data_IF_168779911492
#
_entry.id   IF_168779911492
#
_cell.length_a   1.000
_cell.length_b   1.000
_cell.length_c   1.000
_cell.angle_alpha   90.00
_cell.angle_beta   90.00
_cell.angle_gamma   90.00
#
_symmetry.space_group_name_H-M   'P 1'
#
loop_
_entity.id
_entity.type
_entity.pdbx_description
1 polymer ?
#
# COMPACT_ATOMS: atom_id res chain seq x y z
N UNK A 1 -18.91 17.58 -71.84
CA UNK A 1 -17.70 17.35 -71.34
C UNK A 1 -17.68 16.39 -70.23
N UNK A 2 -16.83 15.61 -71.49
CA UNK A 2 -16.26 14.29 -70.75
C UNK A 2 -14.97 14.07 -69.38
N UNK A 3 -15.23 13.82 -68.51
CA UNK A 3 -14.84 14.45 -67.11
C UNK A 3 -13.75 12.97 -67.25
N UNK A 4 -12.81 13.10 -66.92
CA UNK A 4 -11.78 12.07 -67.20
C UNK A 4 -11.77 11.17 -66.15
N UNK A 5 -12.81 10.02 -65.98
CA UNK A 5 -12.92 9.28 -64.50
C UNK A 5 -11.49 8.56 -64.13
N UNK A 6 -10.25 8.48 -64.55
CA UNK A 6 -9.03 8.16 -64.18
C UNK A 6 -8.18 9.09 -63.27
N UNK A 7 -8.83 10.13 -62.78
CA UNK A 7 -7.95 11.28 -62.24
C UNK A 7 -8.48 11.40 -60.64
N UNK A 8 -10.06 11.37 -60.75
CA UNK A 8 -10.68 11.31 -59.41
C UNK A 8 -10.42 10.19 -58.18
N UNK A 9 -10.31 8.53 -59.05
CA UNK A 9 -10.01 7.24 -58.67
C UNK A 9 -8.90 7.38 -57.40
N UNK A 10 -7.39 8.52 -57.48
CA UNK A 10 -6.42 8.23 -56.95
C UNK A 10 -6.28 9.25 -55.65
N UNK A 11 -7.03 10.47 -55.98
CA UNK A 11 -7.29 11.45 -54.84
C UNK A 11 -8.13 10.89 -53.70
N UNK A 12 -8.80 9.57 -54.27
CA UNK A 12 -9.94 9.35 -52.71
C UNK A 12 -9.02 8.00 -52.25
N UNK A 13 -7.99 7.20 -53.09
CA UNK A 13 -7.41 5.55 -52.96
C UNK A 13 -6.33 6.47 -51.75
N UNK A 14 -5.47 7.34 -52.03
CA UNK A 14 -4.32 7.60 -50.86
C UNK A 14 -4.92 8.09 -49.36
N UNK A 15 -5.90 8.91 -48.94
CA UNK A 15 -6.28 9.19 -48.05
C UNK A 15 -6.75 7.60 -47.11
N UNK A 16 -7.10 6.88 -48.14
CA UNK A 16 -7.86 5.60 -47.36
C UNK A 16 -6.61 4.92 -47.26
N UNK A 17 -5.88 4.39 -47.81
CA UNK A 17 -4.34 3.81 -47.68
C UNK A 17 -3.72 4.65 -46.20
N UNK A 18 -3.90 5.82 -45.86
CA UNK A 18 -3.11 6.48 -44.72
C UNK A 18 -3.80 6.08 -43.64
N UNK A 19 -5.42 6.00 -43.75
CA UNK A 19 -6.40 5.32 -42.52
C UNK A 19 -6.25 4.48 -42.02
N UNK A 20 -6.34 3.55 -43.18
CA UNK A 20 -6.00 2.18 -42.74
C UNK A 20 -5.05 1.66 -41.84
N UNK A 21 -4.12 2.14 -42.67
CA UNK A 21 -1.60 2.22 -42.34
C UNK A 21 -2.27 3.02 -40.75
N UNK A 22 -2.74 3.59 -40.23
CA UNK A 22 -2.83 4.61 -38.84
C UNK A 22 -3.91 3.88 -38.18
N UNK A 23 -4.48 3.20 -38.57
CA UNK A 23 -5.87 2.48 -37.86
C UNK A 23 -4.88 0.68 -37.58
N UNK A 24 -4.25 0.35 -38.62
CA UNK A 24 -3.38 -0.65 -38.02
C UNK A 24 -2.27 -0.66 -37.06
N UNK A 25 -1.59 0.56 -37.24
CA UNK A 25 -0.71 1.21 -36.06
C UNK A 25 -0.95 1.24 -34.82
N UNK A 26 -2.28 1.97 -34.45
CA UNK A 26 -2.89 2.11 -33.83
C UNK A 26 -3.86 0.61 -33.00
N UNK A 27 -3.98 -0.33 -33.86
CA UNK A 27 -4.60 -1.59 -33.49
C UNK A 27 -3.17 -2.61 -32.79
N UNK A 28 -1.97 -2.44 -33.37
CA UNK A 28 -0.73 -3.27 -33.37
C UNK A 28 -0.16 -2.64 -31.78
N UNK A 29 -0.28 -1.42 -31.54
CA UNK A 29 -0.19 -0.51 -30.19
C UNK A 29 -0.90 -0.55 -29.54
N UNK A 30 -2.11 -1.28 -29.65
CA UNK A 30 -3.13 -1.46 -28.44
C UNK A 30 -2.99 -2.82 -28.49
N UNK A 31 -2.28 -3.99 -28.91
CA UNK A 31 -2.27 -5.70 -28.80
C UNK A 31 -0.58 -5.50 -28.24
N UNK A 32 0.48 -5.02 -28.34
CA UNK A 32 1.67 -5.20 -27.85
C UNK A 32 1.74 -4.72 -26.67
N UNK A 33 1.10 -3.52 -26.24
CA UNK A 33 1.22 -3.02 -24.72
C UNK A 33 0.44 -3.83 -24.25
N UNK A 34 1.12 -4.49 -22.70
CA UNK A 34 0.46 -5.37 -21.65
C UNK A 34 -0.90 -4.45 -21.11
N UNK A 35 -2.10 -3.65 -21.41
CA UNK A 35 -3.09 -2.54 -20.66
C UNK A 35 -3.45 -2.87 -19.79
N UNK A 36 -3.56 -4.64 -19.10
CA UNK A 36 -4.41 -5.63 -18.24
C UNK A 36 -3.62 -5.00 -16.91
N UNK A 37 -2.67 -5.17 -16.86
CA UNK A 37 -2.00 -4.81 -15.10
C UNK A 37 -2.05 -3.44 -15.01
N UNK A 38 -1.79 -2.77 -15.59
CA UNK A 38 -1.44 -0.93 -15.81
C UNK A 38 -2.84 -0.44 -15.57
N UNK A 39 -3.60 -1.33 -15.92
CA UNK A 39 -5.19 -0.13 -16.01
C UNK A 39 -5.82 -0.83 -15.12
N UNK A 40 -5.44 -1.82 -14.00
CA UNK A 40 -5.88 -2.51 -13.13
C UNK A 40 -5.55 -1.24 -11.46
N UNK A 41 -3.78 -1.06 -11.40
CA UNK A 41 -3.62 -0.11 -10.45
C UNK A 41 -4.13 1.31 -10.68
N UNK A 42 -3.80 2.11 -11.93
CA UNK A 42 -4.14 2.81 -11.92
C UNK A 42 -5.80 3.29 -12.21
N UNK A 43 -6.94 2.51 -12.57
CA UNK A 43 -8.46 2.93 -11.53
C UNK A 43 -8.34 2.18 -10.90
N UNK A 44 -7.17 1.81 -9.79
CA UNK A 44 -7.78 1.55 -7.93
C UNK A 44 -7.34 2.87 -7.38
N UNK A 45 -5.90 4.08 -8.30
CA UNK A 45 -5.60 4.63 -8.22
C UNK A 45 -6.61 6.29 -8.12
N UNK A 46 -7.35 5.71 -9.18
CA UNK A 46 -8.31 6.89 -9.55
C UNK A 46 -9.58 6.75 -8.84
N UNK A 47 -9.87 5.30 -8.36
CA UNK A 47 -10.74 5.37 -7.24
C UNK A 47 -10.96 5.80 -6.12
N UNK A 48 -9.53 5.85 -5.39
CA UNK A 48 -8.93 6.20 -4.68
C UNK A 48 -9.13 7.96 -4.19
N UNK A 49 -8.55 8.31 -5.32
CA UNK A 49 -8.36 9.99 -5.61
C UNK A 49 -10.09 10.34 -5.18
N UNK A 50 -10.97 9.54 -6.74
CA UNK A 50 -12.10 9.81 -6.72
C UNK A 50 -13.16 10.11 -5.80
N UNK A 51 -13.05 8.52 -4.77
CA UNK A 51 -13.15 8.58 -3.16
C UNK A 51 -12.95 9.79 -1.98
N UNK A 52 -11.82 10.10 -1.78
CA UNK A 52 -10.90 11.49 -1.12
C UNK A 52 -11.36 12.71 -1.53
N UNK A 53 -12.07 13.04 -2.83
CA UNK A 53 -12.58 14.36 -3.18
C UNK A 53 -13.89 14.28 -3.90
N UNK A 54 -14.90 13.39 -3.12
CA UNK A 54 -16.40 12.80 -2.87
C UNK A 54 -17.11 14.21 -2.75
N UNK A 55 -16.67 15.36 -2.84
CA UNK A 55 -17.17 16.80 -2.89
C UNK A 55 -17.10 17.43 -3.92
N UNK A 56 -18.16 16.71 -5.19
CA UNK A 56 -18.26 16.95 -6.16
C UNK A 56 -19.60 17.50 -6.49
N UNK A 57 -19.58 19.21 -6.42
CA UNK A 57 -20.74 19.93 -6.01
C UNK A 57 -21.31 20.32 -5.52
N UNK A 58 -21.24 20.67 -4.38
CA UNK A 58 -21.23 20.76 -3.15
C UNK A 58 -22.61 19.61 -2.08
N UNK A 59 -23.04 19.19 -2.86
CA UNK A 59 -23.00 17.50 -2.33
C UNK A 59 -22.38 17.01 -1.48
N UNK A 60 -22.08 16.02 -0.23
CA UNK A 60 -21.10 14.92 -0.10
C UNK A 60 -22.17 13.66 -0.87
N UNK A 61 -21.35 13.56 -1.66
CA UNK A 61 -21.52 11.70 -2.21
C UNK A 61 -21.05 11.16 -1.03
N UNK A 62 -21.70 10.74 -0.30
CA UNK A 62 -20.99 9.01 0.18
C UNK A 62 -20.34 8.32 -0.06
N UNK A 63 -19.01 8.53 -0.05
CA UNK A 63 -18.09 7.63 -0.82
C UNK A 63 -18.41 6.15 -0.33
N UNK A 64 -19.25 5.83 0.20
CA UNK A 64 -19.89 4.39 -0.23
C UNK A 64 -20.54 4.20 -1.40
N UNK A 65 -21.12 5.08 -2.17
CA UNK A 65 -21.29 4.97 -3.84
C UNK A 65 -20.06 4.99 -4.27
N UNK A 66 -19.16 5.27 -4.17
CA UNK A 66 -17.94 4.91 -5.57
C UNK A 66 -17.42 3.94 -5.24
N UNK A 67 -17.54 2.59 -5.99
CA UNK A 67 -17.11 1.33 -5.49
C UNK A 67 -14.85 1.42 -5.82
N UNK A 68 -14.23 0.78 -4.94
CA UNK A 68 -12.89 1.09 -5.14
C UNK A 68 -12.76 -0.53 -5.92
N UNK A 69 -12.03 0.12 -7.38
CA UNK A 69 -11.85 -0.69 -8.31
C UNK A 69 -10.43 -1.59 -8.06
N UNK A 70 -10.37 -1.66 -6.77
CA UNK A 70 -8.55 -1.93 -6.30
C UNK A 70 -8.74 -3.54 -6.24
N UNK A 71 -8.41 -4.48 -6.98
CA UNK A 71 -7.99 -5.96 -7.34
C UNK A 71 -6.86 -6.32 -6.99
N UNK A 72 -6.17 -7.30 -5.99
CA UNK A 72 -5.43 -7.63 -5.20
C UNK A 72 -4.63 -8.12 -6.14
N UNK A 73 -3.24 -7.69 -6.40
CA UNK A 73 -2.43 -7.81 -7.46
C UNK A 73 -1.51 -10.06 -7.10
N UNK A 74 -1.76 -10.79 -7.78
CA UNK A 74 -1.08 -11.94 -7.65
C UNK A 74 0.88 -11.46 -8.19
N UNK A 75 1.83 -11.01 -7.05
CA UNK A 75 3.05 -11.61 -7.18
C UNK A 75 3.52 -12.72 -7.17
N UNK A 76 3.82 -13.45 -8.39
CA UNK A 76 5.24 -14.85 -8.35
C UNK A 76 6.06 -14.79 -8.67
N UNK A 77 6.67 -15.48 -7.29
CA UNK A 77 8.63 -14.84 -7.42
C UNK A 77 9.20 -16.24 -7.42
N UNK A 78 9.68 -16.00 -9.00
CA UNK A 78 10.11 -17.79 -9.33
C UNK A 78 11.47 -17.41 -9.41
N UNK A 79 11.95 -16.58 -9.22
CA UNK A 79 13.85 -16.43 -9.58
C UNK A 79 14.64 -16.62 -7.97
N UNK A 80 16.05 -17.31 -8.46
CA UNK A 80 16.77 -17.81 -6.98
C UNK A 80 17.21 -16.50 -6.48
N UNK A 81 17.79 -15.23 -7.56
CA UNK A 81 18.07 -14.49 -6.86
C UNK A 81 17.81 -13.57 -5.78
N UNK A 82 18.39 -13.96 -4.53
CA UNK A 82 18.05 -12.96 -3.58
C UNK A 82 18.22 -11.50 -3.69
N UNK A 83 18.84 -11.20 -4.89
CA UNK A 83 18.94 -9.01 -4.83
C UNK A 83 17.41 -8.74 -5.82
N UNK A 84 17.15 -10.23 -6.69
CA UNK A 84 16.01 -9.80 -7.82
C UNK A 84 14.58 -10.03 -6.66
N UNK A 85 14.83 -11.17 -5.24
CA UNK A 85 13.57 -11.23 -4.81
C UNK A 85 13.48 -9.76 -4.09
N UNK A 86 14.07 -9.11 -3.19
CA UNK A 86 14.06 -7.80 -2.96
C UNK A 86 14.04 -6.48 -3.93
N UNK A 87 14.16 -6.76 -4.47
CA UNK A 87 13.81 -5.79 -5.89
C UNK A 87 12.16 -6.17 -6.01
N UNK A 88 12.03 -7.26 -6.73
CA UNK A 88 10.20 -7.57 -6.41
C UNK A 88 9.24 -6.70 -5.40
N UNK A 89 9.76 -7.27 -4.44
CA UNK A 89 8.99 -6.93 -3.02
C UNK A 89 9.29 -5.46 -2.71
N UNK A 90 9.85 -4.77 -2.74
CA UNK A 90 10.17 -3.37 -3.16
C UNK A 90 9.64 -2.64 -4.02
N UNK A 91 9.21 -3.19 -5.66
CA UNK A 91 8.83 -2.56 -6.15
C UNK A 91 7.19 -2.06 -5.90
N UNK A 92 6.89 -3.53 -5.64
CA UNK A 92 5.50 -4.29 -4.99
C UNK A 92 4.78 -2.91 -4.02
N UNK A 93 5.66 -2.96 -2.93
CA UNK A 93 5.35 -2.30 -1.67
C UNK A 93 5.05 -0.87 -2.48
N UNK A 94 5.91 -0.54 -3.29
CA UNK A 94 5.91 0.90 -3.64
C UNK A 94 4.77 1.30 -4.33
N UNK A 95 4.48 0.16 -5.54
CA UNK A 95 3.58 0.11 -6.06
C UNK A 95 1.98 0.56 -5.31
N UNK A 96 2.03 0.03 -4.35
CA UNK A 96 1.35 -0.21 -3.18
C UNK A 96 0.89 1.14 -2.66
N UNK A 97 1.91 1.61 -1.85
CA UNK A 97 1.83 2.64 -1.17
C UNK A 97 1.50 3.84 -2.08
N UNK A 98 2.12 3.74 -3.78
CA UNK A 98 1.39 5.30 -4.46
C UNK A 98 0.08 5.26 -4.88
N UNK A 99 -0.27 3.37 -5.32
CA UNK A 99 -2.00 3.49 -5.58
C UNK A 99 -2.63 3.80 -4.44
N UNK A 100 -2.45 3.67 -3.36
CA UNK A 100 -3.10 4.51 -2.30
C UNK A 100 -3.15 5.81 -2.08
N UNK A 101 -2.09 6.43 -2.55
CA UNK A 101 -2.03 7.92 -2.67
C UNK A 101 -1.04 8.13 -0.99
N UNK A 102 -0.24 7.28 -1.07
CA UNK A 102 0.85 7.57 -0.27
C UNK A 102 0.34 8.47 1.31
N UNK A 103 -0.86 7.73 1.58
CA UNK A 103 -1.23 7.47 3.00
C UNK A 103 -1.89 9.49 3.53
N UNK A 104 -1.93 9.79 2.04
CA UNK A 104 -2.59 11.40 1.80
C UNK A 104 -3.91 11.86 1.30
N UNK A 105 -3.91 10.53 1.10
CA UNK A 105 -6.10 10.62 0.90
C UNK A 105 -6.67 9.59 2.03
N UNK A 106 -7.94 10.22 2.45
CA UNK A 106 -8.77 9.65 3.23
C UNK A 106 -9.87 8.64 2.69
N UNK A 107 -9.84 7.65 2.27
CA UNK A 107 -10.65 7.02 0.86
C UNK A 107 -11.76 6.21 2.09
N UNK A 108 -11.18 5.91 3.56
CA UNK A 108 -12.05 4.79 4.53
C UNK A 108 -13.28 5.78 4.99
N UNK A 109 -12.69 6.96 5.44
CA UNK A 109 -13.24 7.82 6.72
C UNK A 109 -14.97 7.87 6.27
N UNK A 110 -15.83 8.23 4.94
CA UNK A 110 -17.07 8.48 4.59
C UNK A 110 -17.91 7.17 4.17
N UNK A 111 -17.30 5.82 4.20
CA UNK A 111 -18.28 4.89 3.90
C UNK A 111 -19.57 4.84 5.11
N UNK A 112 -20.48 4.50 5.07
CA UNK A 112 -21.71 3.76 5.88
C UNK A 112 -21.51 3.05 7.08
N UNK A 113 -20.59 2.33 6.66
CA UNK A 113 -20.59 1.28 7.69
C UNK A 113 -19.49 1.82 9.36
N UNK A 114 -18.57 2.84 8.89
CA UNK A 114 -18.00 3.28 10.42
C UNK A 114 -18.58 3.91 11.11
N UNK A 115 -20.08 4.31 10.78
CA UNK A 115 -20.91 5.13 11.78
C UNK A 115 -21.76 4.25 13.00
N UNK A 116 -21.42 2.28 12.62
CA UNK A 116 -21.80 1.82 13.77
C UNK A 116 -21.31 1.48 14.70
N UNK A 117 -21.06 2.91 15.54
CA UNK A 117 -20.62 2.64 17.38
C UNK A 117 -20.47 1.18 17.53
N UNK A 118 -19.09 0.96 17.62
CA UNK A 118 -19.16 -0.47 18.48
C UNK A 118 -19.11 -0.01 19.83
N UNK A 119 -19.93 -0.66 20.74
CA UNK A 119 -20.13 -0.47 21.66
C UNK A 119 -18.91 0.18 23.11
N UNK A 120 -17.86 -0.53 22.66
CA UNK A 120 -16.63 -0.42 23.27
C UNK A 120 -15.83 0.95 22.68
N UNK A 121 -16.24 2.01 22.11
CA UNK A 121 -15.62 3.10 21.05
C UNK A 121 -14.52 2.72 20.56
N UNK A 122 -14.49 1.14 19.96
CA UNK A 122 -13.11 1.37 19.45
C UNK A 122 -12.99 1.70 18.26
N UNK A 123 -12.78 2.53 17.20
CA UNK A 123 -12.80 2.85 16.26
C UNK A 123 -11.94 1.45 15.42
N UNK A 124 -13.08 1.44 14.07
CA UNK A 124 -12.71 0.36 13.44
C UNK A 124 -11.15 0.33 12.63
N UNK A 125 -10.81 -0.74 12.34
CA UNK A 125 -9.43 -0.98 11.13
C UNK A 125 -9.60 -1.40 10.08
N UNK A 126 -10.06 -0.34 9.10
CA UNK A 126 -10.02 -1.12 7.50
C UNK A 126 -8.54 -1.71 7.08
N UNK A 127 -8.55 -2.58 6.19
CA UNK A 127 -7.35 -3.03 5.50
C UNK A 127 -7.91 -3.16 4.21
N UNK A 128 -6.93 -2.84 3.49
CA UNK A 128 -7.41 -3.15 2.00
C UNK A 128 -5.67 -4.10 1.51
N UNK A 129 -6.20 -5.03 0.82
CA UNK A 129 -4.94 -6.38 0.23
C UNK A 129 -4.74 -5.96 -1.00
N UNK A 130 -3.78 -5.24 -0.94
CA UNK A 130 -2.67 -4.60 -2.30
C UNK A 130 -2.27 -5.86 -3.17
N UNK A 131 -1.15 -6.71 -2.53
CA UNK A 131 -0.67 -7.61 -3.30
C UNK A 131 -0.36 -8.88 -2.39
N UNK A 132 -0.72 -10.13 -3.14
CA UNK A 132 -0.13 -11.82 -2.46
C UNK A 132 1.23 -12.07 -3.06
N UNK A 133 2.12 -11.95 -2.49
CA UNK A 133 3.68 -12.42 -2.90
C UNK A 133 3.33 -14.24 -2.56
N UNK A 134 3.56 -15.12 -3.15
CA UNK A 134 4.14 -16.44 -3.83
C UNK A 134 5.38 -16.53 -4.29
N UNK A 135 6.06 -17.27 -3.00
CA UNK A 135 7.09 -17.80 -4.27
C UNK A 135 6.92 -19.32 -4.46
N UNK A 136 7.45 -19.52 -5.52
CA UNK A 136 7.91 -20.71 -6.55
C UNK A 136 8.78 -21.37 -5.73
N UNK A 137 9.25 -22.59 -6.32
CA UNK A 137 9.90 -23.87 -6.23
C UNK A 137 11.81 -23.36 -5.79
N UNK A 138 11.35 -22.25 -7.21
CA UNK A 138 12.91 -21.79 -7.26
C UNK A 138 13.61 -20.64 -5.91
N UNK A 139 13.03 -19.98 -5.23
CA UNK A 139 12.58 -18.88 -4.57
C UNK A 139 12.39 -19.40 -3.40
N UNK A 140 12.00 -20.57 -2.71
CA UNK A 140 11.71 -21.17 -1.45
C UNK A 140 13.22 -21.35 -0.99
N UNK A 141 13.00 -21.82 0.49
CA UNK A 141 14.08 -22.16 1.62
C UNK A 141 15.05 -20.91 1.67
N UNK A 142 14.47 -19.80 1.83
CA UNK A 142 15.72 -18.77 1.90
C UNK A 142 14.90 -17.76 3.15
N UNK A 143 15.98 -17.52 4.18
CA UNK A 143 15.50 -16.19 4.40
C UNK A 143 16.03 -14.71 4.36
N UNK A 144 14.95 -13.89 4.02
CA UNK A 144 15.34 -12.74 3.58
C UNK A 144 15.16 -11.82 4.17
N UNK A 145 16.35 -11.02 4.26
CA UNK A 145 16.19 -8.81 4.81
C UNK A 145 16.22 -8.17 4.01
N UNK A 146 14.64 -7.68 3.83
CA UNK A 146 14.78 -6.89 2.97
C UNK A 146 15.07 -5.23 3.51
N UNK A 147 15.61 -5.15 5.08
CA UNK A 147 15.49 -3.61 5.83
C UNK A 147 16.75 -2.95 4.71
N UNK A 148 17.99 -3.47 4.71
CA UNK A 148 19.00 -2.52 3.99
C UNK A 148 19.02 -2.73 2.67
N UNK A 149 17.57 -3.26 1.87
CA UNK A 149 17.51 -2.95 0.35
C UNK A 149 16.61 -1.81 0.63
N UNK A 150 15.80 -1.72 1.53
CA UNK A 150 14.93 -1.06 1.20
C UNK A 150 15.35 0.67 1.67
N UNK A 151 16.72 0.40 2.57
CA UNK A 151 17.10 1.20 2.94
C UNK A 151 17.72 2.35 2.06
N UNK A 152 19.05 1.11 1.55
CA UNK A 152 20.00 1.52 0.53
C UNK A 152 19.75 1.81 -0.93
N UNK A 153 18.24 1.19 -1.17
CA UNK A 153 18.17 1.20 -2.91
C UNK A 153 17.36 2.39 -3.38
N UNK A 154 17.77 3.03 -4.43
CA UNK A 154 16.91 3.93 -4.86
C UNK A 154 15.74 3.41 -5.91
N UNK A 155 15.08 3.68 -5.66
CA UNK A 155 13.60 3.49 -6.22
C UNK A 155 14.00 4.12 -7.52
N UNK A 156 13.59 3.46 -9.04
CA UNK A 156 14.28 3.44 -10.59
C UNK A 156 13.67 5.17 -10.85
N UNK A 157 14.58 5.55 -11.94
CA UNK A 157 14.12 7.01 -11.78
C UNK A 157 13.74 7.58 -10.85
N UNK A 158 13.90 7.73 -9.38
CA UNK A 158 13.57 8.35 -8.14
C UNK A 158 15.36 8.51 -7.74
N UNK A 159 15.85 10.13 -6.99
CA UNK A 159 16.80 9.63 -6.35
C UNK A 159 16.77 9.72 -4.92
N UNK A 160 15.70 9.15 -4.61
CA UNK A 160 15.06 8.77 -3.26
C UNK A 160 14.93 7.40 -2.84
N UNK A 161 15.48 6.86 -2.00
CA UNK A 161 15.55 5.35 -1.33
C UNK A 161 14.18 5.19 -1.26
N UNK A 162 13.69 3.39 -0.97
CA UNK A 162 12.06 3.28 -0.93
C UNK A 162 11.79 3.32 0.56
N UNK A 163 12.63 3.18 1.70
CA UNK A 163 12.47 3.75 2.80
C UNK A 163 11.80 5.04 2.97
N UNK A 164 13.23 5.75 2.66
CA UNK A 164 12.71 7.49 2.33
C UNK A 164 11.44 8.17 1.61
N UNK A 165 10.88 7.29 1.08
CA UNK A 165 9.98 7.51 0.02
C UNK A 165 8.84 7.30 1.15
N UNK A 166 8.84 6.06 1.95
CA UNK A 166 7.55 5.33 2.35
C UNK A 166 7.29 6.36 3.49
N UNK A 167 8.35 7.02 4.18
CA UNK A 167 8.56 7.83 5.14
C UNK A 167 8.68 9.32 5.58
N UNK A 168 8.22 9.92 3.85
CA UNK A 168 8.56 10.87 3.42
C UNK A 168 9.65 11.86 3.81
N UNK A 169 10.82 11.61 4.42
CA UNK A 169 11.84 11.63 4.65
C UNK A 169 13.16 11.16 4.24
N UNK A 170 14.11 12.11 3.70
CA UNK A 170 15.58 11.89 3.10
C UNK A 170 16.53 11.19 4.90
N UNK A 171 16.87 10.45 4.13
CA UNK A 171 18.08 9.81 4.85
C UNK A 171 17.52 9.26 6.06
N UNK A 172 16.33 8.62 5.94
CA UNK A 172 15.87 7.84 7.46
C UNK A 172 16.50 6.38 7.15
N UNK A 173 16.85 5.90 8.77
CA UNK A 173 17.25 5.20 8.64
C UNK A 173 16.78 4.57 9.77
N UNK A 174 16.48 3.10 9.80
CA UNK A 174 15.66 2.36 11.06
C UNK A 174 16.46 2.06 12.17
N UNK A 175 16.63 2.38 12.79
CA UNK A 175 17.02 1.74 13.98
C UNK A 175 17.57 0.18 14.26
N UNK A 176 18.42 -0.58 14.86
CA UNK A 176 19.19 -1.90 14.87
C UNK A 176 17.72 -2.85 14.96
N UNK A 177 16.75 -2.69 16.12
CA UNK A 177 15.70 -2.92 17.11
C UNK A 177 14.25 -2.61 16.23
N UNK A 178 14.61 -1.78 15.15
CA UNK A 178 13.54 -1.66 14.33
C UNK A 178 13.68 -2.22 13.34
N UNK A 179 14.75 -2.80 12.54
CA UNK A 179 14.75 -4.35 11.52
C UNK A 179 13.53 -5.08 11.13
N UNK A 180 13.29 -5.18 9.87
CA UNK A 180 12.00 -5.85 9.51
C UNK A 180 12.98 -7.19 10.32
N UNK A 181 11.56 -7.98 10.67
CA UNK A 181 11.78 -9.72 10.84
C UNK A 181 11.91 -10.01 9.47
N UNK A 182 12.70 -11.41 9.38
CA UNK A 182 13.42 -12.18 8.16
C UNK A 182 12.33 -12.64 7.17
N UNK A 183 11.77 -12.22 6.16
CA UNK A 183 10.78 -12.74 5.43
C UNK A 183 11.48 -14.46 4.98
N UNK A 184 10.35 -15.18 5.58
CA UNK A 184 11.20 -16.62 5.28
C UNK A 184 10.23 -17.43 3.76
N UNK A 185 10.72 -17.50 3.03
CA UNK A 185 10.04 -17.98 1.53
C UNK A 185 9.32 -19.24 1.50
N UNK A 186 9.68 -19.75 2.70
CA UNK A 186 8.35 -20.80 2.83
C UNK A 186 6.92 -20.51 2.90
N UNK A 187 6.96 -19.42 3.40
CA UNK A 187 5.58 -18.83 3.25
C UNK A 187 5.13 -17.98 2.47
N UNK A 188 3.33 -17.61 2.21
CA UNK A 188 3.06 -16.41 1.60
C UNK A 188 2.88 -15.40 2.31
N UNK A 189 2.61 -14.56 1.60
CA UNK A 189 2.91 -12.83 2.53
C UNK A 189 1.88 -12.30 1.98
N UNK A 190 1.34 -10.99 2.26
CA UNK A 190 0.39 -10.00 2.00
C UNK A 190 0.71 -8.43 2.09
N UNK A 191 1.06 -7.54 1.02
CA UNK A 191 0.72 -5.99 1.21
C UNK A 191 -0.51 -5.46 1.33
N UNK A 192 -0.56 -4.80 2.60
CA UNK A 192 -1.42 -3.99 3.35
C UNK A 192 -1.48 -2.96 3.41
N UNK A 193 -2.71 -2.38 2.97
CA UNK A 193 -2.94 -0.80 3.49
C UNK A 193 -4.13 -0.62 4.35
N UNK A 194 -3.18 -0.05 5.97
CA UNK A 194 -4.37 -0.17 6.92
C UNK A 194 -4.48 0.62 7.53
N UNK A 195 -6.21 1.15 7.32
CA UNK A 195 -6.29 2.64 7.28
C UNK A 195 -7.29 2.77 8.80
N UNK A 196 -7.22 3.50 9.53
CA UNK A 196 -8.36 4.26 10.83
C UNK A 196 -8.79 5.93 10.80
N UNK A 197 -9.46 6.08 11.31
CA UNK A 197 -9.93 7.33 10.98
C UNK A 197 -9.67 7.93 12.69
N UNK A 198 -9.75 9.53 12.74
CA UNK A 198 -8.90 9.73 13.76
C UNK A 198 -7.75 10.09 14.05
N UNK A 199 -7.25 11.02 13.92
CA UNK A 199 -5.83 11.32 14.63
C UNK A 199 -5.22 10.78 15.76
N UNK A 200 -6.29 9.97 16.31
CA UNK A 200 -6.03 9.21 18.06
C UNK A 200 -4.95 7.61 17.62
N UNK A 201 -3.59 7.95 16.82
CA UNK A 201 -2.81 6.82 16.58
C UNK A 201 -2.49 5.60 17.93
N UNK A 202 -2.86 6.25 19.38
CA UNK A 202 -3.13 5.30 20.45
C UNK A 202 -4.40 4.17 20.43
N UNK A 203 -5.34 4.99 19.98
CA UNK A 203 -6.35 3.53 19.45
C UNK A 203 -5.38 2.44 18.99
N UNK A 204 -5.43 2.83 17.47
CA UNK A 204 -4.94 1.66 16.74
C UNK A 204 -3.44 0.69 17.33
N UNK A 205 -3.03 1.32 18.05
CA UNK A 205 -1.71 0.73 19.19
C UNK A 205 -2.73 -0.29 19.78
N UNK A 206 -3.50 0.28 20.67
CA UNK A 206 -4.35 -0.78 21.82
C UNK A 206 -4.83 -2.06 20.76
N UNK A 207 -5.71 -1.49 19.97
CA UNK A 207 -6.96 -2.10 19.61
C UNK A 207 -6.13 -3.37 18.29
N UNK A 208 -5.21 -3.14 17.88
CA UNK A 208 -4.38 -4.17 17.08
C UNK A 208 -3.90 -5.48 17.89
N UNK A 209 -4.24 -5.70 19.03
CA UNK A 209 -3.78 -6.83 19.79
C UNK A 209 -2.44 -6.59 20.61
N UNK A 210 -2.27 -5.46 21.23
CA UNK A 210 -1.36 -5.21 22.12
C UNK A 210 -2.26 -4.98 23.52
N UNK A 211 -3.38 -5.65 23.73
CA UNK A 211 -3.78 -5.97 24.93
C UNK A 211 -3.51 -6.23 26.41
N UNK A 212 -2.59 -5.21 26.88
CA UNK A 212 -2.82 -5.74 28.43
C UNK A 212 -2.16 -7.37 29.12
N UNK A 213 -2.24 -8.15 28.46
CA UNK A 213 -1.39 -9.16 29.35
C UNK A 213 0.13 -8.57 29.06
N UNK A 214 0.89 -7.71 28.84
CA UNK A 214 1.99 -6.75 28.76
C UNK A 214 1.68 -5.41 28.76
N UNK A 215 0.38 -4.80 29.65
CA UNK A 215 -0.16 -3.54 29.02
C UNK A 215 -0.11 -2.95 30.73
N UNK A 216 0.74 -3.08 31.27
CA UNK A 216 1.04 -2.31 32.68
C UNK A 216 2.14 -1.76 32.67
N UNK A 217 3.56 -2.07 32.16
CA UNK A 217 4.76 -2.24 31.76
C UNK A 217 5.25 -0.82 30.85
N UNK A 218 3.97 -0.64 29.87
CA UNK A 218 4.96 0.24 28.94
C UNK A 218 4.24 1.40 29.26
N UNK A 219 3.08 1.77 29.63
CA UNK A 219 2.02 2.79 30.61
C UNK A 219 3.18 3.45 32.08
N UNK A 220 3.69 2.69 32.09
CA UNK A 220 4.42 3.15 33.66
C UNK A 220 5.79 3.06 33.70
N UNK A 221 6.47 2.63 32.74
CA UNK A 221 8.16 3.10 32.67
C UNK A 221 8.39 4.55 32.48
N UNK A 222 7.36 5.43 32.23
CA UNK A 222 8.16 6.94 32.74
C UNK A 222 7.97 7.35 34.47
N UNK A 223 7.40 6.78 35.08
CA UNK A 223 7.22 6.76 36.41
C UNK A 223 7.77 5.53 37.40
N UNK A 224 9.12 5.25 37.33
CA UNK A 224 9.72 4.24 38.72
C UNK A 224 9.22 2.94 39.11
N UNK A 225 9.95 2.32 38.86
CA UNK A 225 10.47 0.73 39.76
C UNK A 225 9.69 -0.37 39.57
N UNK A 226 10.61 -1.39 38.72
CA UNK A 226 10.15 -2.97 39.32
C UNK A 226 10.28 -4.12 37.82
N UNK A 227 11.15 -4.93 38.22
CA UNK A 227 11.46 -5.75 36.89
C UNK A 227 10.21 -6.79 37.02
N UNK A 228 9.92 -7.67 36.19
CA UNK A 228 11.82 -9.03 35.71
C UNK A 228 10.85 -9.82 33.87
N UNK A 229 11.33 -10.80 33.71
CA UNK A 229 11.59 -11.28 32.06
C UNK A 229 10.73 -11.83 31.36
N UNK A 230 10.99 -11.82 30.11
CA UNK A 230 10.32 -12.44 29.11
C UNK A 230 8.90 -11.96 28.36
N UNK A 231 9.51 -11.35 27.56
CA UNK A 231 8.61 -10.82 25.72
C UNK A 231 9.65 -10.42 25.52
N UNK A 232 9.24 -10.56 23.76
CA UNK A 232 10.08 -9.34 22.62
C UNK A 232 9.89 -8.30 22.98
N UNK A 233 10.92 -6.91 23.60
CA UNK A 233 10.46 -5.49 24.19
C UNK A 233 11.03 -5.08 22.54
N UNK A 234 10.57 -4.62 21.68
CA UNK A 234 10.71 -3.74 20.63
C UNK A 234 10.55 -2.27 21.06
N UNK A 235 11.79 -1.64 21.17
CA UNK A 235 11.54 -0.29 21.69
C UNK A 235 11.35 0.90 21.34
N UNK A 236 10.81 1.73 21.60
CA UNK A 236 9.89 2.79 21.07
C UNK A 236 10.84 4.17 21.76
N UNK A 237 11.40 4.53 20.70
CA UNK A 237 11.58 5.93 20.79
C UNK A 237 11.56 7.32 19.75
N UNK A 238 10.74 8.17 19.74
CA UNK A 238 10.02 9.15 18.91
C UNK A 238 9.49 10.42 20.06
N UNK A 239 9.92 11.49 19.52
CA UNK A 239 9.83 12.62 20.82
C UNK A 239 8.51 13.18 20.14
N UNK A 240 7.58 13.64 21.02
CA UNK A 240 6.39 14.52 20.53
C UNK A 240 6.87 15.57 20.93
N UNK A 241 6.56 16.60 19.63
CA UNK A 241 6.31 18.30 19.39
C UNK A 241 6.55 18.50 18.21
N UNK A 242 5.24 19.29 18.04
CA UNK A 242 4.58 20.35 17.27
C UNK A 242 4.86 19.82 15.63
N UNK A 243 3.50 19.02 14.62
CA UNK A 243 3.26 19.29 13.39
C UNK A 243 4.59 18.09 12.53
N UNK A 244 5.37 17.18 13.18
CA UNK A 244 6.23 16.31 12.71
C UNK A 244 5.02 15.11 12.15
N UNK A 245 5.59 14.71 10.65
CA UNK A 245 5.04 13.26 10.07
C UNK A 245 6.15 12.54 10.77
N UNK A 246 5.82 11.67 11.94
CA UNK A 246 6.25 11.09 12.85
C UNK A 246 5.94 9.59 12.24
N UNK A 247 6.62 8.81 11.92
CA UNK A 247 7.46 8.09 11.53
C UNK A 247 7.86 6.97 12.78
N UNK A 248 6.88 6.23 13.36
CA UNK A 248 6.86 5.34 14.13
C UNK A 248 6.79 4.51 13.56
N UNK A 249 8.02 3.60 13.54
CA UNK A 249 7.96 1.93 13.34
C UNK A 249 7.52 0.97 14.65
N UNK A 250 6.71 0.41 14.76
CA UNK A 250 6.42 -0.43 15.77
C UNK A 250 6.34 -2.12 15.14
N UNK A 251 6.48 -2.94 15.97
CA UNK A 251 6.48 -4.04 15.82
C UNK A 251 5.13 -5.23 16.28
N UNK A 252 4.45 -4.50 15.00
CA UNK A 252 3.93 -5.78 14.96
C UNK A 252 4.24 -7.10 14.01
N UNK A 253 3.52 -8.48 14.21
CA UNK A 253 3.86 -9.21 13.30
C UNK A 253 4.17 -9.19 12.24
N UNK A 254 4.45 -7.81 11.74
CA UNK A 254 4.13 -7.53 10.31
C UNK A 254 5.54 -7.18 10.38
N UNK A 255 6.18 -7.55 8.93
CA UNK A 255 7.73 -7.15 8.28
C UNK A 255 7.96 -5.86 8.40
N UNK A 256 7.07 -4.88 8.13
CA UNK A 256 7.90 -3.81 7.41
C UNK A 256 6.34 -3.07 7.97
N UNK A 257 6.12 -1.97 8.81
CA UNK A 257 5.40 -0.97 8.74
C UNK A 257 5.81 0.79 8.30
N UNK A 258 5.20 1.28 7.31
CA UNK A 258 5.13 2.67 7.13
C UNK A 258 4.46 3.16 8.07
N UNK A 259 4.33 4.49 8.67
CA UNK A 259 2.74 5.05 9.20
C UNK A 259 2.78 6.52 8.58
N UNK A 260 2.00 7.22 7.96
CA UNK A 260 1.53 8.23 8.25
C UNK A 260 0.48 8.81 8.29
N UNK A 261 0.01 9.71 9.55
CA UNK A 261 -0.90 10.45 10.11
C UNK A 261 -0.85 11.69 9.44
N UNK A 262 -1.77 12.05 9.04
CA UNK A 262 -1.71 13.71 8.59
C UNK A 262 -3.14 14.36 9.47
N UNK A 263 -3.01 15.04 10.37
CA UNK A 263 -4.02 15.89 11.39
C UNK A 263 -5.17 16.40 10.06
N UNK A 264 -4.94 17.01 9.15
CA UNK A 264 -5.94 17.23 8.25
C UNK A 264 -6.30 16.62 7.55
N UNK A 265 -6.11 15.36 7.22
CA UNK A 265 -7.16 14.28 6.47
C UNK A 265 -7.16 12.96 7.31
N UNK A 266 -7.75 13.71 8.84
CA UNK A 266 -8.77 12.87 8.93
C UNK A 266 -8.72 11.47 9.56
N UNK A 267 -7.03 10.79 9.44
CA UNK A 267 -6.79 9.35 9.43
C UNK A 267 -4.97 9.22 9.68
N UNK A 268 -4.89 8.23 9.56
CA UNK A 268 -3.44 7.38 9.64
C UNK A 268 -3.17 6.54 8.64
N UNK A 269 -2.37 6.09 8.05
CA UNK A 269 -2.91 4.62 7.10
C UNK A 269 -0.85 4.29 6.90
N UNK A 270 -0.97 2.98 7.26
CA UNK A 270 -0.02 2.04 7.64
C UNK A 270 0.14 0.94 6.33
N UNK A 271 1.38 1.10 5.85
CA UNK A 271 1.92 0.11 4.65
C UNK A 271 2.28 -1.09 5.18
N UNK A 272 1.91 -1.83 5.41
CA UNK A 272 2.48 -3.45 5.91
C UNK A 272 2.66 -4.66 5.13
N UNK A 273 3.85 -5.45 5.59
CA UNK A 273 3.94 -6.72 4.76
C UNK A 273 3.92 -7.57 6.25
N UNK A 274 2.74 -8.68 5.65
CA UNK A 274 2.49 -10.12 6.76
C UNK A 274 2.37 -11.30 6.15
N UNK A 275 2.75 -12.00 6.33
CA UNK A 275 2.28 -13.58 6.37
C UNK A 275 0.66 -13.47 5.85
N UNK A 276 0.79 -14.60 5.13
CA UNK A 276 -0.85 -14.75 4.23
C UNK A 276 -1.76 -15.86 4.83
N UNK A 277 -1.91 -15.19 6.39
CA UNK A 277 -2.63 -16.48 7.35
C UNK A 277 -3.86 -15.34 7.83
N UNK A 278 -4.70 -16.19 7.74
CA UNK A 278 -6.68 -15.44 8.02
C UNK A 278 -6.74 -15.70 9.71
N UNK A 279 -5.80 -15.90 10.56
CA UNK A 279 -5.44 -15.44 11.52
C UNK A 279 -4.85 -14.25 11.82
N UNK A 280 -3.38 -14.00 10.67
CA UNK A 280 -2.99 -12.89 10.94
C UNK A 280 -3.41 -11.64 10.36
N UNK A 281 -4.07 -11.81 8.78
CA UNK A 281 -5.42 -10.86 8.74
C UNK A 281 -6.14 -10.51 9.40
N UNK A 282 -6.63 -11.17 9.89
CA UNK A 282 -7.95 -10.61 11.19
C UNK A 282 -8.06 -10.02 12.37
N UNK A 283 -6.55 -10.22 12.58
CA UNK A 283 -5.42 -9.74 13.97
C UNK A 283 -6.01 -7.94 13.39
N UNK A 284 -5.36 -7.34 12.64
CA UNK A 284 -4.78 -6.83 11.91
C UNK A 284 -5.94 -6.17 11.23
N UNK A 285 -7.17 -6.48 10.67
CA UNK A 285 -8.26 -6.11 9.36
C UNK A 285 -9.29 -6.73 10.47
N UNK A 286 -10.07 -5.50 10.86
CA UNK A 286 -11.44 -5.80 11.33
C UNK A 286 -12.82 -5.88 10.18
N UNK A 287 -12.23 -4.81 9.03
CA UNK A 287 -12.93 -4.85 7.89
C UNK A 287 -11.85 -5.05 6.73
N UNK A 288 -12.23 -5.90 5.37
CA UNK A 288 -11.28 -5.83 4.67
C UNK A 288 -12.15 -4.83 3.50
N UNK A 289 -11.53 -4.45 2.53
CA UNK A 289 -12.96 -3.40 1.59
C UNK A 289 -12.45 -4.41 0.59
N UNK A 290 -11.36 -5.11 0.41
CA UNK A 290 -11.20 -5.92 -1.02
C UNK A 290 -10.97 -7.62 -0.55
N UNK A 291 -11.49 -8.29 -0.95
CA UNK A 291 -11.53 -9.77 -1.17
C UNK A 291 -10.93 -10.03 -2.32
N UNK A 292 -9.70 -10.42 -2.23
CA UNK A 292 -9.25 -10.69 -3.99
C UNK A 292 -10.35 -11.87 -4.66
#
# INVERSE_FOLDING_TARGET
MAVNKKAVMWEVIIPLIIIIVTAAILVFFLVLVPYKSMVGKEACHQSIVLRNNAILGGTELTPGMIPLNCKTNPLVIDTSDEMQIKRDIANEMYDCWWTYGEGKMDFFSKTSWWDIKNPLGIEKVSCTICSTIHFEKSAKDKKIDITDYLQDTKIPKKEITYLSYFNDKEGTKLAPEQRIEVIDTNKDYAILIVGTRGGKIKTVLTTVGMSAASGAAIGAAFLGVGAIPGAIIGAIVGVFSGSTVMGTSFALNSYFSSIRCDSSTSGCFILTLTELNAGNISRICQNIENIP
#
